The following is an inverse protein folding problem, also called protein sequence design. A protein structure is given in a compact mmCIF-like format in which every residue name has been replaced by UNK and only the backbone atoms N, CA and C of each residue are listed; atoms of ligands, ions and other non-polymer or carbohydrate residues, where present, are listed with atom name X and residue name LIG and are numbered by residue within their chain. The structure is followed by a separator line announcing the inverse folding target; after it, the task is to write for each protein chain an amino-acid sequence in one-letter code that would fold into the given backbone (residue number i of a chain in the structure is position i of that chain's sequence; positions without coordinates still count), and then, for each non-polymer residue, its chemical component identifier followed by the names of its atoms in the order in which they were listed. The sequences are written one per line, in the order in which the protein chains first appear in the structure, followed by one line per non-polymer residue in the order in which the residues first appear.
data_IF_195876002418
#
_entry.id   IF_195876002418
#
_cell.length_a   1.000
_cell.length_b   1.000
_cell.length_c   1.000
_cell.angle_alpha   90.00
_cell.angle_beta   90.00
_cell.angle_gamma   90.00
#
_symmetry.space_group_name_H-M   'P 1'
#
loop_
_entity.id
_entity.type
_entity.pdbx_description
1 polymer ?
#
# COMPACT_ATOMS: atom_id res chain seq x y z
N UNK A 1 -19.14 -3.75 -72.44
CA UNK A 1 -18.15 -4.10 -71.52
C UNK A 1 -18.84 -4.01 -70.30
N UNK A 2 -19.42 -5.28 -69.20
CA UNK A 2 -20.03 -4.30 -67.97
C UNK A 2 -19.38 -4.83 -66.93
N UNK A 3 -19.14 -3.41 -65.66
CA UNK A 3 -18.24 -3.91 -65.03
C UNK A 3 -19.59 -4.37 -64.19
N UNK A 4 -19.12 -5.18 -63.42
CA UNK A 4 -19.98 -5.69 -62.21
C UNK A 4 -19.36 -5.39 -61.10
N UNK A 5 -20.39 -4.01 -59.94
CA UNK A 5 -19.51 -3.67 -58.74
C UNK A 5 -20.10 -4.94 -57.77
N UNK A 6 -19.02 -5.46 -57.04
CA UNK A 6 -18.80 -6.40 -56.20
C UNK A 6 -18.76 -5.65 -54.81
N UNK A 7 -19.93 -5.74 -54.28
CA UNK A 7 -20.41 -4.81 -53.02
C UNK A 7 -20.18 -5.55 -52.16
N UNK A 8 -18.30 -5.31 -51.10
CA UNK A 8 -17.90 -5.70 -50.17
C UNK A 8 -18.72 -5.63 -48.80
N UNK A 9 -19.68 -6.65 -48.20
CA UNK A 9 -20.79 -5.60 -46.83
C UNK A 9 -18.99 -6.03 -45.57
N UNK A 10 -18.34 -4.98 -45.19
CA UNK A 10 -17.90 -4.96 -43.99
C UNK A 10 -18.11 -5.78 -42.88
N UNK A 11 -18.69 -6.68 -42.48
CA UNK A 11 -19.51 -7.05 -40.76
C UNK A 11 -18.58 -6.81 -39.84
N UNK A 12 -18.53 -4.94 -39.33
CA UNK A 12 -18.13 -5.08 -38.00
C UNK A 12 -18.69 -5.38 -36.98
N UNK A 13 -18.22 -6.55 -36.24
CA UNK A 13 -18.57 -7.02 -35.04
C UNK A 13 -18.14 -5.82 -34.17
N UNK A 14 -18.99 -5.69 -33.35
CA UNK A 14 -19.02 -5.22 -32.19
C UNK A 14 -18.85 -6.00 -31.07
N UNK A 15 -17.53 -6.26 -30.47
CA UNK A 15 -17.18 -7.58 -29.41
C UNK A 15 -17.79 -6.36 -28.04
N UNK A 16 -18.47 -6.60 -27.52
CA UNK A 16 -19.66 -5.96 -26.60
C UNK A 16 -18.49 -6.66 -25.39
N UNK A 17 -17.22 -6.20 -25.00
CA UNK A 17 -16.60 -6.60 -23.89
C UNK A 17 -16.99 -6.30 -22.37
N UNK A 18 -18.14 -7.28 -22.28
CA UNK A 18 -18.85 -6.97 -21.18
C UNK A 18 -17.27 -7.32 -19.89
N UNK A 19 -16.89 -6.16 -19.49
CA UNK A 19 -15.92 -6.48 -18.42
C UNK A 19 -16.72 -6.94 -17.21
N UNK A 20 -16.65 -7.94 -16.61
CA UNK A 20 -17.06 -8.82 -15.53
C UNK A 20 -16.74 -7.21 -14.45
N UNK A 21 -18.47 -7.20 -13.99
CA UNK A 21 -18.23 -6.10 -12.36
C UNK A 21 -17.73 -6.99 -11.21
N UNK A 22 -16.02 -7.15 -11.22
CA UNK A 22 -15.62 -7.41 -9.93
C UNK A 22 -16.02 -6.96 -8.80
N UNK A 23 -16.72 -6.20 -8.59
CA UNK A 23 -16.82 -5.10 -7.45
C UNK A 23 -18.40 -5.62 -6.82
N UNK A 24 -18.61 -5.92 -5.61
CA UNK A 24 -19.71 -6.29 -4.68
C UNK A 24 -19.52 -5.60 -3.55
N UNK A 25 -20.99 -5.01 -3.26
CA UNK A 25 -20.99 -4.17 -2.32
C UNK A 25 -21.85 -5.46 -0.75
N UNK A 26 -21.55 -5.36 -0.05
CA UNK A 26 -21.80 -6.30 1.08
C UNK A 26 -21.81 -5.64 1.92
N UNK A 27 -23.77 -5.08 1.98
CA UNK A 27 -24.23 -4.06 2.91
C UNK A 27 -24.14 -4.83 4.36
N UNK A 28 -24.55 -6.06 4.46
CA UNK A 28 -24.43 -6.84 5.67
C UNK A 28 -23.85 -6.91 7.08
N UNK A 29 -22.55 -6.51 5.93
CA UNK A 29 -21.36 -6.25 7.26
C UNK A 29 -21.26 -5.18 7.82
N UNK A 30 -22.01 -4.16 7.52
CA UNK A 30 -22.73 -3.24 8.40
C UNK A 30 -23.19 -3.43 10.27
N UNK A 31 -23.83 -4.34 10.05
CA UNK A 31 -24.08 -5.35 11.74
C UNK A 31 -22.76 -4.98 12.25
N UNK A 32 -21.79 -5.72 12.29
CA UNK A 32 -20.61 -5.53 13.01
C UNK A 32 -20.10 -4.52 13.49
N UNK A 33 -20.02 -3.19 12.47
CA UNK A 33 -19.85 -1.80 13.25
C UNK A 33 -20.64 -1.43 14.01
N UNK A 34 -22.36 -1.27 13.62
CA UNK A 34 -23.49 -1.17 14.84
C UNK A 34 -22.94 -1.60 15.74
N UNK A 35 -23.25 -3.11 16.01
CA UNK A 35 -23.19 -3.63 17.09
C UNK A 35 -22.26 -3.32 18.41
N UNK A 36 -20.51 -2.97 17.91
CA UNK A 36 -19.52 -1.99 17.97
C UNK A 36 -19.55 -0.80 18.60
N UNK A 37 -20.59 0.17 18.03
CA UNK A 37 -21.20 1.08 18.02
C UNK A 37 -19.51 2.15 17.33
N UNK A 38 -19.51 1.51 15.91
CA UNK A 38 -18.01 2.06 15.65
C UNK A 38 -18.78 3.15 14.33
N UNK A 39 -17.60 3.74 13.60
CA UNK A 39 -18.06 3.76 12.37
C UNK A 39 -16.92 3.26 11.31
N UNK A 40 -16.89 2.55 10.35
CA UNK A 40 -15.67 2.15 9.74
C UNK A 40 -16.03 1.65 8.15
N UNK A 41 -15.48 1.06 7.32
CA UNK A 41 -15.43 0.56 6.11
C UNK A 41 -14.41 -0.58 6.23
N UNK A 42 -14.79 -1.54 4.89
CA UNK A 42 -14.31 -2.71 4.92
C UNK A 42 -14.35 -3.14 3.37
N UNK A 43 -12.76 -3.74 3.10
CA UNK A 43 -12.58 -3.93 1.40
C UNK A 43 -11.90 -5.29 1.78
N UNK A 44 -12.01 -5.96 0.77
CA UNK A 44 -11.09 -7.49 0.23
C UNK A 44 -11.12 -7.40 -1.05
N UNK A 45 -9.78 -8.33 -1.35
CA UNK A 45 -10.39 -8.48 -2.87
C UNK A 45 -9.78 -10.54 -2.88
N UNK A 46 -10.04 -10.52 -3.42
CA UNK A 46 -10.42 -12.24 -3.97
C UNK A 46 -9.13 -12.41 -4.78
N UNK A 47 -8.28 -12.81 -4.49
CA UNK A 47 -7.24 -13.14 -5.11
C UNK A 47 -7.74 -14.46 -6.64
N UNK A 48 -8.21 -15.40 -6.01
CA UNK A 48 -9.08 -17.10 -6.91
C UNK A 48 -10.51 -16.46 -7.61
N UNK A 49 -10.92 -15.37 -7.90
CA UNK A 49 -11.68 -14.50 -8.27
C UNK A 49 -11.91 -13.39 -8.75
N UNK A 50 -10.72 -12.93 -8.34
CA UNK A 50 -10.68 -11.53 -8.94
C UNK A 50 -11.75 -10.49 -8.64
N UNK A 51 -12.23 -10.70 -7.31
CA UNK A 51 -13.20 -9.76 -6.83
C UNK A 51 -12.80 -9.09 -5.67
N UNK A 52 -13.76 -7.89 -5.42
CA UNK A 52 -13.31 -6.90 -4.61
C UNK A 52 -15.08 -7.06 -3.78
N UNK A 53 -14.47 -6.58 -2.65
CA UNK A 53 -16.09 -7.06 -1.85
C UNK A 53 -15.83 -5.53 -1.21
N UNK A 54 -16.35 -5.01 -0.82
CA UNK A 54 -16.71 -3.60 0.16
C UNK A 54 -17.94 -3.69 1.38
N UNK A 55 -17.59 -2.96 2.05
CA UNK A 55 -18.54 -2.26 3.07
C UNK A 55 -18.48 -1.12 3.03
N UNK A 56 -19.21 0.24 3.17
CA UNK A 56 -18.89 1.50 2.82
C UNK A 56 -17.92 1.71 2.33
N UNK A 57 -18.25 1.17 1.21
CA UNK A 57 -17.30 1.61 0.14
C UNK A 57 -16.76 3.53 -0.67
N UNK A 58 -18.11 4.15 0.16
CA UNK A 58 -17.52 5.52 -0.42
C UNK A 58 -16.64 5.92 0.95
N UNK A 59 -16.69 5.69 2.17
CA UNK A 59 -15.61 5.84 3.04
C UNK A 59 -14.23 4.86 2.90
N UNK A 60 -14.39 3.72 2.34
CA UNK A 60 -13.20 3.15 1.78
C UNK A 60 -11.88 3.93 0.47
N UNK A 61 -13.16 4.99 -0.25
CA UNK A 61 -11.81 5.10 -1.36
C UNK A 61 -11.58 7.16 -0.72
N UNK A 62 -12.64 7.44 -0.20
CA UNK A 62 -12.69 8.83 -0.14
C UNK A 62 -12.22 9.55 1.08
N UNK A 63 -12.14 8.39 1.98
CA UNK A 63 -11.61 9.20 3.59
C UNK A 63 -10.33 8.69 3.89
N UNK A 64 -9.42 9.64 3.59
CA UNK A 64 -8.16 9.53 3.92
C UNK A 64 -7.68 9.33 5.30
N UNK A 65 -6.81 8.39 6.24
CA UNK A 65 -6.44 8.02 7.70
C UNK A 65 -4.84 7.70 7.50
N UNK A 66 -4.57 8.28 8.88
CA UNK A 66 -3.05 7.69 9.34
C UNK A 66 -2.68 6.48 8.32
N UNK A 67 -1.62 6.25 8.32
CA UNK A 67 -1.29 4.69 7.96
C UNK A 67 -0.37 3.95 8.84
N UNK A 68 -0.27 4.60 10.11
CA UNK A 68 0.60 4.60 11.33
C UNK A 68 1.40 2.66 11.16
N UNK A 69 1.57 1.77 11.45
CA UNK A 69 2.43 1.02 11.14
C UNK A 69 2.00 -0.05 9.92
N UNK A 70 1.26 0.52 9.17
CA UNK A 70 0.77 0.19 7.95
C UNK A 70 1.86 0.43 6.80
N UNK A 71 2.59 1.58 7.08
CA UNK A 71 3.60 2.16 6.52
C UNK A 71 5.20 1.61 6.13
N UNK A 72 5.02 0.57 7.40
CA UNK A 72 6.60 -0.44 7.29
C UNK A 72 6.68 -1.23 6.36
N UNK A 73 5.44 -1.45 5.56
CA UNK A 73 5.26 -2.27 4.28
C UNK A 73 6.31 -1.32 3.09
N UNK A 74 5.81 -0.24 3.18
CA UNK A 74 6.41 1.00 2.09
C UNK A 74 8.10 1.20 2.44
N UNK A 75 8.46 1.50 3.70
CA UNK A 75 9.29 2.08 4.64
C UNK A 75 10.34 0.38 4.46
N UNK A 76 10.07 -0.59 4.41
CA UNK A 76 10.52 -2.07 4.43
C UNK A 76 11.41 -1.79 2.77
N UNK A 77 10.62 -1.81 1.43
CA UNK A 77 10.91 -2.11 0.32
C UNK A 77 11.62 -0.80 -0.02
N UNK A 78 11.40 0.50 0.60
CA UNK A 78 12.31 1.58 -0.11
C UNK A 78 13.77 1.73 0.91
N UNK A 79 13.85 1.01 1.96
CA UNK A 79 15.02 0.81 2.43
C UNK A 79 15.62 -0.53 1.76
N UNK A 80 15.44 -1.64 1.55
CA UNK A 80 15.88 -2.69 0.61
C UNK A 80 16.35 -2.20 -0.71
N UNK A 81 15.32 -1.39 -1.50
CA UNK A 81 15.70 -0.96 -2.49
C UNK A 81 16.81 -0.22 -2.61
N UNK A 82 16.96 1.09 -1.81
CA UNK A 82 18.13 1.89 -1.30
C UNK A 82 19.39 1.74 -0.87
N UNK A 83 19.13 0.06 -0.01
CA UNK A 83 20.64 -0.57 0.37
C UNK A 83 20.79 -0.06 2.16
N UNK A 84 19.50 0.82 2.35
CA UNK A 84 19.79 1.47 3.66
C UNK A 84 19.45 -0.14 4.41
N UNK A 85 18.97 -0.93 4.07
CA UNK A 85 18.63 -1.95 4.44
C UNK A 85 19.03 -3.64 3.89
N UNK A 86 20.10 -4.21 4.00
CA UNK A 86 20.82 -4.96 3.08
C UNK A 86 19.96 -6.62 3.09
N UNK A 87 19.17 -6.72 3.94
CA UNK A 87 18.59 -7.92 4.16
C UNK A 87 17.36 -7.95 5.13
N UNK A 88 16.73 -8.87 5.40
CA UNK A 88 15.51 -9.14 6.38
C UNK A 88 16.37 -9.69 7.62
N UNK A 89 17.64 -10.10 7.94
CA UNK A 89 18.54 -10.28 9.03
C UNK A 89 19.42 -8.63 9.40
N UNK A 90 19.28 -7.64 8.56
CA UNK A 90 20.02 -6.75 9.40
C UNK A 90 19.47 -6.41 10.22
N UNK A 91 20.70 -6.10 11.65
CA UNK A 91 20.29 -5.41 12.72
C UNK A 91 20.40 -4.24 12.93
N UNK A 92 19.52 -3.29 13.39
CA UNK A 92 19.70 -2.30 14.04
C UNK A 92 19.77 -2.27 15.34
N UNK A 93 20.89 -1.89 15.82
CA UNK A 93 20.94 -1.17 17.49
C UNK A 93 20.18 -0.39 18.23
N UNK A 94 19.56 -1.06 19.58
CA UNK A 94 18.81 -0.37 20.46
C UNK A 94 19.85 1.03 20.21
N UNK A 95 19.37 2.13 20.49
CA UNK A 95 19.70 3.05 21.32
C UNK A 95 19.75 3.73 22.23
N UNK A 96 19.32 2.48 23.29
CA UNK A 96 19.56 2.45 24.87
C UNK A 96 18.15 3.39 25.32
N UNK A 97 17.50 4.08 24.53
CA UNK A 97 16.25 4.83 25.28
C UNK A 97 14.93 3.54 25.16
N UNK A 98 14.99 3.42 26.75
CA UNK A 98 13.82 2.38 27.47
C UNK A 98 12.83 3.09 26.73
N UNK A 99 11.70 1.98 26.48
CA UNK A 99 10.08 2.28 25.75
C UNK A 99 9.14 1.53 26.35
N UNK A 100 7.59 1.93 26.16
CA UNK A 100 7.00 0.89 27.18
C UNK A 100 6.86 -0.41 26.38
N UNK A 101 6.96 -0.33 25.42
CA UNK A 101 6.68 -1.93 24.62
C UNK A 101 8.39 -2.65 24.58
N UNK A 102 8.50 -3.68 25.27
CA UNK A 102 9.66 -4.04 26.03
C UNK A 102 10.38 -4.71 24.77
N UNK A 103 9.64 -5.23 23.44
CA UNK A 103 10.08 -5.84 22.69
C UNK A 103 10.64 -4.79 21.77
N UNK A 104 10.69 -3.65 21.90
CA UNK A 104 11.53 -2.60 21.26
C UNK A 104 13.06 -2.34 22.09
N UNK A 105 13.16 -2.61 23.23
CA UNK A 105 14.15 -2.47 24.03
C UNK A 105 15.57 -3.19 23.76
N UNK A 106 15.42 -3.83 22.52
CA UNK A 106 16.92 -4.76 22.02
C UNK A 106 17.31 -4.62 20.51
N UNK A 107 18.39 -4.77 20.63
CA UNK A 107 18.77 -4.82 19.24
C UNK A 107 17.72 -5.57 18.38
N UNK A 108 16.96 -5.10 17.15
CA UNK A 108 16.23 -5.93 16.42
C UNK A 108 16.86 -6.11 14.55
N UNK A 109 16.34 -7.02 13.86
CA UNK A 109 16.33 -7.39 12.81
C UNK A 109 15.40 -6.66 11.73
N UNK A 110 15.43 -6.56 10.74
CA UNK A 110 14.19 -6.06 10.04
C UNK A 110 13.25 -7.23 10.06
N UNK A 111 13.32 -8.39 10.41
CA UNK A 111 12.12 -9.54 10.86
C UNK A 111 11.35 -9.60 11.75
N UNK A 112 12.62 -8.87 13.25
CA UNK A 112 11.88 -8.76 14.23
C UNK A 112 11.38 -7.89 14.68
N UNK A 113 11.63 -6.91 14.23
CA UNK A 113 11.59 -5.18 13.65
C UNK A 113 9.57 -5.24 13.56
N UNK A 114 9.82 -5.75 12.20
CA UNK A 114 8.29 -6.09 11.25
C UNK A 114 7.41 -6.57 12.36
N UNK A 115 7.78 -7.68 12.59
CA UNK A 115 6.83 -8.46 13.20
C UNK A 115 6.29 -7.78 15.07
N UNK A 116 7.48 -7.11 15.56
CA UNK A 116 6.66 -6.42 16.46
C UNK A 116 6.27 -4.90 16.79
N UNK A 117 6.39 -4.88 15.45
CA UNK A 117 5.76 -3.38 14.98
C UNK A 117 7.01 -2.39 15.42
N UNK A 118 8.06 -2.46 15.90
CA UNK A 118 9.06 -1.32 16.43
C UNK A 118 9.27 -0.40 16.05
N UNK A 119 8.61 0.49 16.22
CA UNK A 119 8.45 2.34 15.66
C UNK A 119 9.79 2.71 15.48
N UNK A 120 11.08 2.53 16.77
CA UNK A 120 12.02 3.09 16.64
C UNK A 120 13.33 2.17 15.60
N UNK A 121 12.90 1.07 14.87
CA UNK A 121 13.43 0.71 13.92
C UNK A 121 13.45 1.39 12.49
N UNK A 122 11.87 1.79 12.62
CA UNK A 122 11.48 2.33 11.22
C UNK A 122 11.68 3.56 11.16
N UNK A 123 12.03 4.09 12.44
CA UNK A 123 12.63 5.82 12.40
C UNK A 123 13.72 5.87 11.28
N UNK A 124 14.89 4.73 12.52
CA UNK A 124 15.35 5.00 12.21
C UNK A 124 16.34 4.74 10.61
N UNK A 125 15.56 3.17 10.27
CA UNK A 125 15.42 3.07 8.59
C UNK A 125 15.44 4.69 7.41
N UNK A 126 13.68 5.33 8.17
CA UNK A 126 13.76 6.60 7.67
C UNK A 126 14.93 7.73 7.50
N UNK A 127 15.45 7.72 8.68
CA UNK A 127 16.38 8.67 9.08
C UNK A 127 17.41 8.51 7.67
N UNK A 128 17.71 7.10 7.56
CA UNK A 128 18.69 6.59 7.02
C UNK A 128 18.69 6.74 5.29
N UNK A 129 17.36 6.68 4.83
CA UNK A 129 16.57 6.81 3.90
C UNK A 129 16.54 8.23 3.36
N UNK A 130 16.32 8.94 4.09
CA UNK A 130 16.54 10.42 4.08
C UNK A 130 15.10 10.76 3.12
N UNK A 131 14.98 12.25 3.68
CA UNK A 131 14.15 13.22 2.90
C UNK A 131 13.84 12.64 1.05
N UNK A 132 14.66 12.89 0.42
CA UNK A 132 14.61 13.16 -0.97
C UNK A 132 14.40 11.88 -1.50
N UNK A 133 14.97 10.54 -1.18
CA UNK A 133 14.61 9.21 -1.76
C UNK A 133 13.27 8.69 -1.31
N UNK A 134 13.28 9.00 -0.15
CA UNK A 134 11.52 8.72 0.68
C UNK A 134 10.47 8.90 -0.40
N UNK A 135 10.97 10.29 -0.30
CA UNK A 135 9.45 11.41 -1.61
C UNK A 135 9.79 11.01 -2.87
N UNK A 136 10.78 10.53 -3.49
CA UNK A 136 10.99 9.99 -4.58
C UNK A 136 10.07 8.62 -4.56
N UNK A 137 10.74 7.87 -3.85
CA UNK A 137 9.95 6.57 -4.15
C UNK A 137 8.22 5.94 -3.47
N UNK A 138 7.73 7.59 -3.14
CA UNK A 138 6.39 7.03 -2.53
C UNK A 138 5.78 7.71 -3.84
N UNK A 139 6.37 8.93 -4.31
CA UNK A 139 6.12 9.42 -5.79
C UNK A 139 5.91 8.22 -7.15
N UNK A 140 6.86 7.68 -6.99
CA UNK A 140 7.30 6.48 -7.94
C UNK A 140 6.07 5.52 -7.82
N UNK A 141 5.69 5.18 -6.73
CA UNK A 141 4.66 4.24 -6.09
C UNK A 141 3.32 4.82 -5.72
N UNK A 142 3.02 6.14 -6.04
CA UNK A 142 1.73 7.03 -5.77
C UNK A 142 1.14 6.44 -4.50
N UNK A 143 1.73 6.40 -3.53
CA UNK A 143 1.64 6.14 -2.02
C UNK A 143 1.16 7.61 -1.33
N UNK A 144 0.10 8.00 -0.80
CA UNK A 144 -0.28 8.88 0.38
C UNK A 144 -0.03 10.46 -0.95
N UNK A 145 -0.27 10.45 -2.70
CA UNK A 145 -0.49 11.80 -3.26
C UNK A 145 -1.73 12.10 -3.72
N UNK A 146 -2.51 11.26 -2.89
CA UNK A 146 -4.12 12.37 -2.82
C UNK A 146 -5.00 11.97 -4.46
N UNK A 147 -5.73 12.80 -4.01
CA UNK A 147 -6.80 12.31 -5.62
C UNK A 147 -6.58 13.38 -6.58
N UNK A 148 -5.50 13.80 -6.94
CA UNK A 148 -4.89 15.00 -7.55
C UNK A 148 -3.48 14.63 -8.38
N UNK A 149 -3.12 13.14 -8.13
CA UNK A 149 -1.22 13.39 -9.00
C UNK A 149 -0.95 14.53 -8.32
N UNK A 150 -0.94 14.75 -7.32
CA UNK A 150 0.01 15.68 -6.54
C UNK A 150 1.36 14.95 -5.69
N UNK A 151 2.57 15.29 -6.06
CA UNK A 151 3.88 14.98 -5.56
C UNK A 151 3.51 15.04 -4.25
N UNK A 152 3.88 14.18 -3.46
CA UNK A 152 3.61 14.01 -2.20
C UNK A 152 4.98 14.74 -1.43
N UNK A 153 5.08 15.46 -0.49
CA UNK A 153 5.55 15.80 0.41
C UNK A 153 5.70 15.88 1.73
N UNK A 154 7.29 15.95 2.66
CA UNK A 154 7.20 15.32 3.96
C UNK A 154 7.38 17.16 4.52
N UNK A 155 6.50 17.58 4.76
CA UNK A 155 6.59 18.50 6.50
C UNK A 155 6.93 19.13 7.17
N UNK A 156 6.77 17.53 8.11
CA UNK A 156 7.60 17.35 9.27
C UNK A 156 8.77 16.15 9.53
N UNK A 157 9.06 16.08 10.36
CA UNK A 157 10.41 15.18 10.49
C UNK A 157 10.25 13.89 9.39
N UNK A 158 11.34 13.29 9.18
CA UNK A 158 11.54 12.62 8.36
C UNK A 158 10.98 10.93 8.72
N UNK A 159 11.44 11.17 10.38
CA UNK A 159 11.04 9.52 11.21
C UNK A 159 9.57 9.63 11.77
N UNK A 160 8.43 10.74 11.60
CA UNK A 160 7.66 10.74 12.79
C UNK A 160 6.52 11.00 11.56
N UNK A 161 6.63 11.39 10.11
CA UNK A 161 5.49 11.71 9.48
C UNK A 161 4.38 10.99 9.12
N UNK A 162 4.85 9.64 8.91
CA UNK A 162 3.22 8.60 8.99
C UNK A 162 2.93 7.95 10.03
N UNK A 163 3.38 9.04 11.42
CA UNK A 163 2.79 8.77 12.81
C UNK A 163 2.20 10.29 13.12
N UNK A 164 1.75 11.42 12.50
CA UNK A 164 1.84 12.39 13.26
C UNK A 164 0.77 13.11 12.26
N UNK A 165 0.09 13.03 10.87
CA UNK A 165 -1.06 13.34 10.54
C UNK A 165 -0.60 14.17 9.04
N UNK A 166 0.85 14.17 8.93
CA UNK A 166 1.33 14.66 7.68
C UNK A 166 1.08 13.91 6.34
N UNK A 167 1.42 12.16 6.62
CA UNK A 167 1.04 11.64 5.74
C UNK A 167 -0.60 10.58 6.27
N UNK A 168 -1.25 10.56 4.83
CA UNK A 168 -2.52 10.40 4.57
C UNK A 168 -2.98 9.31 3.76
N UNK A 169 -3.66 8.24 3.88
CA UNK A 169 -3.72 7.20 2.84
C UNK A 169 -5.34 6.96 2.91
N UNK A 170 -6.15 6.56 1.86
CA UNK A 170 -6.99 5.96 1.91
C UNK A 170 -6.77 4.46 2.06
N UNK A 171 -8.01 3.57 2.61
CA UNK A 171 -7.97 2.08 2.78
C UNK A 171 -7.50 1.93 1.43
N UNK A 172 -8.71 2.40 0.44
CA UNK A 172 -8.18 1.62 -1.25
C UNK A 172 -6.44 1.77 -1.67
N UNK A 173 -6.04 3.23 -1.61
CA UNK A 173 -4.66 3.17 -2.07
C UNK A 173 -3.50 1.87 -0.82
N UNK A 174 -3.94 1.35 0.25
CA UNK A 174 -3.08 0.63 0.85
C UNK A 174 -3.59 -0.86 0.79
N UNK A 175 -5.32 -1.19 0.05
CA UNK A 175 -5.11 -2.27 -0.68
C UNK A 175 -4.88 -2.44 -1.79
N UNK A 176 -4.46 -1.05 -2.95
CA UNK A 176 -3.97 -1.47 -4.26
C UNK A 176 -2.42 -1.81 -3.68
N UNK A 177 -1.56 -1.22 -2.66
CA UNK A 177 -0.46 -1.03 -2.54
C UNK A 177 -0.03 -2.93 -1.78
N UNK A 178 -0.97 -3.33 -1.37
CA UNK A 178 -0.63 -4.67 -0.75
C UNK A 178 -0.99 -5.43 -2.22
N UNK A 179 -1.89 -5.56 -3.00
CA UNK A 179 -2.22 -6.15 -3.61
C UNK A 179 -1.13 -6.29 -4.91
N UNK A 180 -0.33 -4.90 -5.51
CA UNK A 180 0.37 -4.78 -6.40
C UNK A 180 1.59 -5.39 -5.40
N UNK A 181 2.13 -5.13 -4.22
CA UNK A 181 3.24 -6.06 -3.64
C UNK A 181 3.08 -7.51 -3.85
N UNK A 182 1.79 -8.57 -3.87
CA UNK A 182 1.61 -9.77 -3.64
C UNK A 182 1.53 -10.06 -5.09
N UNK A 183 1.35 -9.47 -5.88
CA UNK A 183 2.05 -9.96 -7.58
C UNK A 183 2.82 -8.94 -8.00
N UNK A 184 3.95 -8.59 -7.36
CA UNK A 184 5.31 -8.22 -8.07
C UNK A 184 5.07 -6.95 -8.45
N UNK A 185 4.18 -6.58 -8.47
CA UNK A 185 3.99 -5.57 -9.69
C UNK A 185 4.38 -4.15 -8.98
N UNK A 186 5.02 -3.98 -7.83
CA UNK A 186 5.53 -2.77 -7.79
C UNK A 186 6.98 -2.39 -8.34
N UNK A 187 7.46 -1.31 -8.87
CA UNK A 187 8.60 -0.84 -9.06
C UNK A 187 9.94 -1.16 -7.94
N UNK A 188 9.77 -2.45 -7.37
CA UNK A 188 11.11 -2.68 -6.63
C UNK A 188 11.75 -4.11 -7.22
N UNK A 189 12.83 -4.03 -6.90
CA UNK A 189 13.12 -5.75 -7.16
C UNK A 189 12.37 -6.60 -6.86
N UNK A 190 12.06 -7.61 -7.39
CA UNK A 190 11.54 -9.33 -7.17
C UNK A 190 11.73 -10.07 -5.90
N UNK A 191 12.83 -9.84 -5.55
CA UNK A 191 13.58 -10.21 -4.33
C UNK A 191 13.37 -9.32 -3.08
N UNK A 192 12.85 -8.17 -3.02
CA UNK A 192 12.89 -7.36 -2.16
C UNK A 192 11.28 -7.31 -1.58
N UNK A 193 10.64 -7.32 -2.71
CA UNK A 193 8.91 -7.96 -2.44
C UNK A 193 8.81 -9.33 -1.58
N UNK A 194 9.62 -10.28 -1.88
CA UNK A 194 9.23 -11.37 -1.43
C UNK A 194 9.60 -11.14 -0.27
N UNK A 195 11.10 -10.96 0.17
CA UNK A 195 11.55 -10.46 1.70
C UNK A 195 10.25 -9.62 2.59
N UNK A 196 9.57 -8.95 1.91
CA UNK A 196 8.61 -7.93 2.76
C UNK A 196 7.73 -8.52 3.00
N UNK A 197 6.78 -9.98 2.18
CA UNK A 197 5.70 -10.96 2.52
C UNK A 197 5.94 -11.89 3.12
N UNK A 198 7.26 -11.70 3.36
CA UNK A 198 7.41 -13.42 4.75
C UNK A 198 7.10 -12.75 6.10
#
# INVERSE_FOLDING_TARGET
MKFKLVSIYVFVSFLYSCSPNNVEEENSLGKYFIENKVTGCFGLYNNATNKFTFYNKKRFTDSSFLPASTFKIINSLIGLQTGVISSDSMIIKWDGVKRKVEEWNKDLSMYEAFRVSAVPYYQEVARRIGKDRMEYWMDTVNYGAGPKDTAFRIHSAIDTFWLDNTLKITPDEQLGLVKLLYFHQLPFFKSYQETVKK
#
